data_IF_370591598582
#
_entry.id   IF_370591598582
#
_cell.length_a   1.000
_cell.length_b   1.000
_cell.length_c   1.000
_cell.angle_alpha   90.00
_cell.angle_beta   90.00
_cell.angle_gamma   90.00
#
_symmetry.space_group_name_H-M   'P 1'
#
loop_
_entity.id
_entity.type
_entity.pdbx_description
1 polymer ?
#
# COMPACT_ATOMS: atom_id res chain seq x y z
N UNK A 1 -9.19 -17.51 33.34
CA UNK A 1 -9.37 -17.98 31.73
C UNK A 1 -8.26 -18.44 30.93
N UNK A 2 -8.52 -19.68 30.01
CA UNK A 2 -7.72 -20.69 30.01
C UNK A 2 -6.74 -20.19 28.72
N UNK A 3 -5.48 -19.68 28.89
CA UNK A 3 -4.57 -19.34 27.61
C UNK A 3 -4.88 -19.36 26.41
N UNK A 4 -5.12 -20.95 25.88
CA UNK A 4 -5.19 -21.32 24.66
C UNK A 4 -6.52 -20.44 23.90
N UNK A 5 -7.76 -20.37 25.34
CA UNK A 5 -8.87 -19.38 24.24
C UNK A 5 -8.27 -18.04 24.00
N UNK A 6 -7.48 -17.54 24.92
CA UNK A 6 -6.88 -16.10 24.48
C UNK A 6 -6.16 -15.84 23.30
N UNK A 7 -4.72 -16.94 23.33
CA UNK A 7 -4.01 -17.10 21.81
C UNK A 7 -5.05 -17.39 20.68
N UNK A 8 -5.84 -18.46 20.76
CA UNK A 8 -6.50 -18.54 19.46
C UNK A 8 -7.73 -17.26 19.27
N UNK A 9 -8.16 -16.52 20.27
CA UNK A 9 -9.29 -15.27 20.12
C UNK A 9 -7.62 -14.28 19.00
N UNK A 10 -6.90 -14.24 19.62
CA UNK A 10 -6.06 -13.23 18.78
C UNK A 10 -5.28 -13.35 17.26
N UNK A 11 -5.07 -14.76 17.48
CA UNK A 11 -4.90 -15.68 16.02
C UNK A 11 -5.91 -15.43 15.24
N UNK A 12 -7.60 -15.51 15.38
CA UNK A 12 -8.75 -15.02 14.90
C UNK A 12 -8.99 -13.96 14.27
N UNK A 13 -8.84 -12.63 15.27
CA UNK A 13 -8.63 -11.22 15.25
C UNK A 13 -7.26 -10.86 13.91
N UNK A 14 -5.80 -11.30 14.21
CA UNK A 14 -4.92 -11.32 13.19
C UNK A 14 -5.29 -11.85 11.85
N UNK A 15 -5.94 -13.33 11.68
CA UNK A 15 -6.52 -13.55 10.25
C UNK A 15 -7.70 -12.69 9.71
N UNK A 16 -8.31 -12.48 10.31
CA UNK A 16 -9.40 -10.95 9.84
C UNK A 16 -9.35 -9.98 9.25
N UNK A 17 -8.28 -9.22 9.92
CA UNK A 17 -7.32 -8.30 9.56
C UNK A 17 -6.91 -8.45 8.51
N UNK A 18 -6.02 -9.95 7.80
CA UNK A 18 -5.62 -10.53 7.01
C UNK A 18 -6.49 -10.56 5.78
N UNK A 19 -7.60 -11.01 6.50
CA UNK A 19 -8.38 -11.40 4.93
C UNK A 19 -9.34 -9.78 4.70
N UNK A 20 -9.28 -8.90 5.49
CA UNK A 20 -9.66 -7.90 4.76
C UNK A 20 -8.90 -7.52 3.97
N UNK A 21 -7.35 -6.77 4.21
CA UNK A 21 -6.41 -6.54 3.30
C UNK A 21 -6.45 -7.06 2.07
N UNK A 22 -6.70 -8.52 1.71
CA UNK A 22 -6.67 -9.35 0.69
C UNK A 22 -8.18 -8.84 0.23
N UNK A 23 -9.02 -9.17 0.63
CA UNK A 23 -10.31 -8.61 -0.12
C UNK A 23 -9.79 -7.12 -0.31
N UNK A 24 -9.56 -6.32 -0.20
CA UNK A 24 -9.13 -4.93 -0.32
C UNK A 24 -8.22 -4.99 -1.50
N UNK A 25 -7.17 -5.56 -1.47
CA UNK A 25 -6.29 -5.73 -2.66
C UNK A 25 -6.95 -6.42 -4.23
N UNK A 26 -7.76 -7.74 -3.69
CA UNK A 26 -8.25 -7.96 -4.75
C UNK A 26 -9.13 -7.32 -5.70
N UNK A 27 -10.50 -6.26 -4.63
CA UNK A 27 -11.04 -5.46 -5.21
C UNK A 27 -10.37 -4.53 -5.60
N UNK A 28 -9.18 -4.08 -5.62
CA UNK A 28 -8.69 -3.16 -6.50
C UNK A 28 -7.18 -3.18 -7.62
N UNK A 29 -7.34 -4.66 -8.14
CA UNK A 29 -6.90 -5.21 -8.59
C UNK A 29 -6.43 -4.09 -10.00
N UNK A 30 -7.79 -3.76 -10.88
CA UNK A 30 -8.26 -2.90 -11.77
C UNK A 30 -7.85 -1.73 -11.50
N UNK A 31 -7.42 -1.10 -10.13
CA UNK A 31 -7.22 0.06 -10.19
C UNK A 31 -5.57 0.96 -10.33
N UNK A 32 -6.23 1.59 -11.07
CA UNK A 32 -4.64 2.48 -11.68
C UNK A 32 -4.01 2.89 -10.82
N UNK A 33 -2.74 2.61 -10.38
CA UNK A 33 -1.84 3.16 -9.98
C UNK A 33 -2.15 2.85 -7.95
N UNK A 34 -2.85 1.73 -8.30
CA UNK A 34 -3.35 1.07 -6.62
C UNK A 34 -2.34 0.38 -6.50
N UNK A 35 -1.93 0.06 -4.82
CA UNK A 35 -0.79 -0.31 -4.05
C UNK A 35 -1.29 -1.22 -3.28
N UNK A 36 -0.90 -2.34 -3.37
CA UNK A 36 -1.45 -3.95 -2.31
C UNK A 36 -0.76 -3.40 -1.02
N UNK A 37 -1.74 -3.48 0.13
CA UNK A 37 -1.52 -3.74 1.41
C UNK A 37 -1.00 -4.74 1.96
N UNK A 38 0.08 -4.58 2.95
CA UNK A 38 0.27 -5.89 3.30
C UNK A 38 0.12 -5.34 5.42
N UNK A 39 -0.13 -6.49 5.96
CA UNK A 39 -0.69 -6.64 7.04
C UNK A 39 0.81 -6.87 8.15
N UNK A 40 1.07 -6.44 8.76
CA UNK A 40 2.05 -6.45 9.74
C UNK A 40 1.62 -7.38 10.96
N UNK A 41 2.53 -8.21 11.61
CA UNK A 41 2.02 -8.95 12.71
C UNK A 41 3.38 -9.21 13.74
N UNK A 42 3.17 -9.17 15.19
CA UNK A 42 3.75 -9.12 16.03
C UNK A 42 3.50 -9.94 17.40
N UNK A 43 4.67 -10.99 17.63
CA UNK A 43 4.15 -12.29 19.02
C UNK A 43 4.12 -10.78 19.63
N UNK A 44 2.96 -11.54 20.77
CA UNK A 44 2.62 -10.79 22.70
C UNK A 44 3.86 -11.81 23.55
N UNK A 45 3.91 -10.30 24.34
CA UNK A 45 4.78 -11.18 25.67
C UNK A 45 4.54 -12.63 26.03
N UNK A 46 5.59 -13.53 26.27
CA UNK A 46 5.67 -14.51 27.02
C UNK A 46 5.69 -14.44 28.51
N UNK A 47 4.82 -15.76 28.50
CA UNK A 47 5.10 -16.15 30.31
C UNK A 47 6.00 -16.90 30.77
N UNK A 48 6.84 -16.11 31.65
CA UNK A 48 7.98 -17.14 31.95
C UNK A 48 7.22 -17.82 33.15
N UNK A 49 7.33 -19.46 33.07
CA UNK A 49 7.05 -20.41 34.11
C UNK A 49 8.09 -20.49 34.94
N UNK A 50 9.42 -21.01 33.97
CA UNK A 50 10.56 -21.00 34.65
C UNK A 50 11.51 -20.39 34.07
N UNK A 51 12.74 -20.05 33.94
CA UNK A 51 13.38 -19.44 33.54
C UNK A 51 14.66 -20.43 33.33
N UNK A 52 15.18 -20.11 31.72
CA UNK A 52 16.25 -21.04 31.51
C UNK A 52 17.50 -20.96 32.49
N UNK A 53 18.00 -21.80 32.65
CA UNK A 53 19.22 -21.92 33.35
C UNK A 53 18.90 -21.95 35.25
N UNK A 54 17.66 -21.75 35.52
CA UNK A 54 17.48 -22.06 37.25
C UNK A 54 18.07 -23.28 37.94
N UNK A 55 18.58 -23.00 38.77
CA UNK A 55 19.16 -24.39 39.57
C UNK A 55 17.63 -25.77 39.83
N UNK A 56 17.98 -26.40 39.95
CA UNK A 56 16.67 -28.03 40.49
C UNK A 56 17.54 -28.40 41.47
N UNK A 57 18.78 -28.05 41.38
CA UNK A 57 19.77 -28.72 42.39
C UNK A 57 21.36 -28.06 42.85
N UNK A 58 21.73 -28.04 43.93
CA UNK A 58 22.91 -27.52 44.13
C UNK A 58 23.69 -27.59 43.37
N UNK A 59 24.01 -28.95 42.27
CA UNK A 59 24.61 -29.36 41.17
C UNK A 59 24.06 -29.29 39.43
N UNK A 60 22.67 -28.82 39.60
CA UNK A 60 22.18 -29.15 38.49
C UNK A 60 20.90 -28.08 37.93
N UNK A 61 21.47 -27.41 36.78
CA UNK A 61 21.01 -25.99 36.16
C UNK A 61 19.69 -26.43 35.25
N UNK A 62 18.57 -26.50 35.01
CA UNK A 62 17.71 -26.57 33.82
C UNK A 62 18.09 -25.98 32.28
N UNK A 63 19.02 -27.18 32.11
CA UNK A 63 19.23 -26.32 30.17
C UNK A 63 17.99 -25.84 29.64
N UNK A 64 16.52 -25.83 30.06
CA UNK A 64 15.39 -25.08 29.39
C UNK A 64 14.47 -24.52 29.99
N UNK A 65 14.27 -23.38 29.89
CA UNK A 65 12.69 -22.59 30.37
C UNK A 65 11.78 -23.25 30.06
N UNK A 66 10.68 -22.74 30.97
CA UNK A 66 9.28 -23.02 30.20
C UNK A 66 8.67 -21.30 29.97
N UNK A 67 8.60 -21.35 28.52
CA UNK A 67 8.04 -19.91 27.98
C UNK A 67 6.48 -20.08 27.71
N UNK A 68 5.65 -20.06 27.30
CA UNK A 68 4.21 -19.85 26.94
C UNK A 68 3.72 -18.11 26.20
N UNK A 69 3.94 -18.11 24.88
CA UNK A 69 3.26 -17.10 24.28
C UNK A 69 1.62 -16.78 24.28
N UNK A 70 1.42 -15.56 24.65
CA UNK A 70 0.21 -14.77 24.62
C UNK A 70 -0.43 -14.72 23.20
N UNK A 71 0.20 -14.69 22.42
CA UNK A 71 -0.67 -15.06 20.93
C UNK A 71 -0.01 -13.98 20.51
N UNK A 72 -1.22 -13.69 18.97
CA UNK A 72 0.00 -12.71 18.34
C UNK A 72 -0.52 -11.19 17.94
N UNK A 73 -0.55 -10.18 17.43
CA UNK A 73 -1.34 -8.57 17.18
C UNK A 73 -0.72 -8.03 15.83
N UNK A 74 -1.82 -7.29 15.28
CA UNK A 74 -1.56 -6.54 14.55
C UNK A 74 -1.10 -5.33 14.46
N UNK A 75 0.13 -4.80 14.05
CA UNK A 75 1.07 -3.82 14.61
C UNK A 75 0.40 -2.51 13.45
N UNK A 76 0.15 -2.87 12.34
CA UNK A 76 0.05 -2.08 11.20
C UNK A 76 -0.04 -2.44 9.96
N UNK A 77 -0.37 -2.14 8.78
CA UNK A 77 -0.86 -1.89 7.61
C UNK A 77 0.43 -1.23 6.74
N UNK A 78 0.83 -2.05 5.69
CA UNK A 78 1.58 -1.14 5.46
C UNK A 78 1.61 -1.40 3.78
N UNK A 79 1.65 0.03 2.73
CA UNK A 79 1.61 -0.23 1.59
C UNK A 79 2.85 -1.01 0.90
N UNK A 80 2.82 -1.17 -0.36
CA UNK A 80 4.14 -1.70 -1.25
C UNK A 80 3.70 -1.11 -2.27
N UNK A 81 5.03 -0.55 -2.16
CA UNK A 81 5.37 0.59 -3.18
C UNK A 81 6.31 -0.19 -4.69
N UNK A 82 5.64 -1.02 -5.13
CA UNK A 82 6.34 -1.68 -6.14
C UNK A 82 5.87 -1.34 -7.40
N UNK A 83 6.52 -1.22 -8.53
CA UNK A 83 6.10 -0.97 -9.63
C UNK A 83 4.66 -2.30 -10.42
N UNK A 84 3.92 -1.69 -10.67
CA UNK A 84 2.40 -2.31 -11.03
C UNK A 84 2.50 -2.73 -12.76
N UNK A 85 2.19 -3.98 -13.31
CA UNK A 85 1.65 -3.61 -14.90
C UNK A 85 1.60 -2.55 -15.76
N UNK A 86 2.38 -2.48 -16.76
CA UNK A 86 2.11 -1.05 -17.37
C UNK A 86 1.37 -1.39 -18.76
N UNK A 87 0.37 -0.49 -18.77
CA UNK A 87 -0.87 -0.76 -19.26
C UNK A 87 -1.19 -0.09 -20.66
N UNK A 88 -0.68 0.30 -22.31
CA UNK A 88 -0.67 0.56 -23.03
C UNK A 88 -2.23 1.20 -23.45
N UNK A 89 -2.54 2.38 -23.52
CA UNK A 89 -3.79 2.59 -23.14
C UNK A 89 -4.28 3.34 -24.70
N UNK A 90 -2.64 3.97 -25.41
CA UNK A 90 -2.77 4.86 -26.59
C UNK A 90 -3.14 6.35 -26.38
N UNK A 91 -3.77 7.12 -25.49
CA UNK A 91 -3.68 8.14 -25.02
C UNK A 91 -3.43 9.22 -24.99
N UNK A 92 -2.90 10.06 -25.37
CA UNK A 92 -2.14 11.24 -25.37
C UNK A 92 -2.00 11.94 -23.97
N UNK A 93 -2.67 11.84 -22.81
CA UNK A 93 -2.31 12.31 -21.98
C UNK A 93 -2.62 11.36 -20.54
N UNK A 94 -2.43 10.13 -21.12
CA UNK A 94 -2.36 8.87 -19.64
C UNK A 94 -0.87 8.93 -19.79
N UNK A 95 -0.28 9.08 -18.60
CA UNK A 95 1.25 8.94 -18.07
C UNK A 95 0.96 7.69 -17.11
N UNK A 96 2.18 6.88 -17.44
CA UNK A 96 3.12 5.92 -16.12
C UNK A 96 4.14 6.62 -15.88
N UNK A 97 4.45 6.49 -14.75
CA UNK A 97 5.77 6.84 -14.23
C UNK A 97 6.21 5.03 -13.89
N UNK A 98 7.60 4.95 -14.65
CA UNK A 98 8.38 3.87 -14.38
C UNK A 98 9.50 3.92 -13.42
N UNK A 99 9.31 3.34 -12.48
CA UNK A 99 10.34 3.36 -11.47
C UNK A 99 9.83 4.43 -10.42
N UNK A 100 10.74 5.14 -9.47
CA UNK A 100 10.15 5.51 -7.92
C UNK A 100 9.63 6.60 -8.30
N UNK A 101 8.81 7.21 -7.57
CA UNK A 101 7.96 8.76 -7.74
C UNK A 101 6.97 8.86 -7.43
N UNK A 102 6.51 10.04 -7.59
CA UNK A 102 4.66 10.19 -7.61
C UNK A 102 4.59 11.51 -8.14
N UNK A 103 3.01 11.79 -8.74
CA UNK A 103 2.78 13.09 -9.59
C UNK A 103 2.45 13.84 -7.98
N UNK A 104 2.72 15.14 -7.99
CA UNK A 104 2.19 15.72 -7.43
C UNK A 104 0.68 16.54 -7.98
N UNK A 105 -0.22 16.33 -6.79
CA UNK A 105 -1.42 17.35 -7.43
C UNK A 105 -1.73 18.51 -5.90
N UNK A 106 -2.47 19.36 -6.21
CA UNK A 106 -3.35 20.42 -5.58
C UNK A 106 -4.56 19.90 -4.83
N UNK A 107 -4.65 19.49 -3.74
CA UNK A 107 -6.02 19.69 -3.40
C UNK A 107 -7.09 21.10 -3.16
N UNK A 108 -8.20 20.53 -3.17
CA UNK A 108 -8.76 22.20 -3.01
C UNK A 108 -8.72 22.61 -1.53
N UNK A 109 -8.67 22.06 -0.53
CA UNK A 109 -7.95 22.85 0.50
C UNK A 109 -6.65 23.99 0.18
N UNK A 110 -5.78 23.25 -0.40
CA UNK A 110 -4.61 24.25 -0.89
C UNK A 110 -3.70 23.54 -0.40
N UNK A 111 -3.59 22.19 0.21
CA UNK A 111 -2.32 20.88 0.13
C UNK A 111 -2.36 20.49 -0.65
N UNK A 112 -0.96 19.78 -0.68
CA UNK A 112 -0.10 19.08 -1.51
C UNK A 112 -0.75 17.52 -1.32
N UNK A 113 -1.06 16.60 -2.61
CA UNK A 113 -1.02 15.82 -2.51
C UNK A 113 -0.43 14.63 -3.51
N UNK A 114 -0.57 13.33 -3.41
CA UNK A 114 0.92 12.27 -4.27
C UNK A 114 -0.21 11.30 -4.53
N UNK A 115 0.47 10.97 -5.90
CA UNK A 115 -0.55 10.11 -6.72
C UNK A 115 0.42 9.52 -7.57
N UNK A 116 -0.25 8.08 -7.71
CA UNK A 116 0.75 7.78 -8.78
C UNK A 116 -0.65 6.82 -10.33
N UNK A 117 -1.25 7.37 -10.18
CA UNK A 117 -2.62 7.51 -10.56
C UNK A 117 -2.36 8.28 -12.40
N UNK A 118 -1.82 8.15 -13.32
CA UNK A 118 -1.52 9.14 -14.32
C UNK A 118 -2.93 9.04 -15.47
N UNK A 119 -3.78 9.21 -15.33
CA UNK A 119 -5.28 9.58 -16.43
C UNK A 119 -5.42 11.15 -15.82
N UNK A 120 -4.47 12.14 -16.71
CA UNK A 120 -4.62 12.84 -17.01
C UNK A 120 -5.85 12.92 -17.93
N UNK A 121 -6.60 14.89 -17.31
CA UNK A 121 -7.70 15.18 -18.35
C UNK A 121 -7.72 16.68 -18.68
N UNK A 122 -7.95 17.19 -19.53
CA UNK A 122 -7.56 19.64 -19.46
C UNK A 122 -8.91 19.52 -18.82
N UNK A 123 -8.61 20.16 -18.19
CA UNK A 123 -10.11 21.33 -17.48
C UNK A 123 -10.62 22.08 -18.48
N UNK A 124 -11.87 22.90 -18.51
CA UNK A 124 -12.44 23.56 -19.54
C UNK A 124 -10.95 25.05 -19.41
N UNK A 125 -10.49 25.27 -18.85
CA UNK A 125 -9.44 26.47 -18.57
C UNK A 125 -8.45 25.81 -19.04
N UNK A 126 -8.09 24.25 -19.70
CA UNK A 126 -6.92 23.93 -20.47
C UNK A 126 -5.56 23.68 -19.18
N UNK A 127 -6.09 23.48 -17.91
CA UNK A 127 -5.11 23.09 -17.27
C UNK A 127 -5.15 21.33 -16.86
N UNK A 128 -4.23 21.24 -16.80
CA UNK A 128 -3.88 19.32 -16.63
C UNK A 128 -4.09 19.30 -15.21
N UNK A 129 -5.02 18.52 -15.34
CA UNK A 129 -6.34 17.64 -13.93
C UNK A 129 -6.10 16.06 -13.91
N UNK A 130 -5.93 15.57 -13.11
CA UNK A 130 -6.30 14.23 -12.47
C UNK A 130 -8.04 14.25 -12.73
N UNK A 131 -8.53 12.84 -13.26
CA UNK A 131 -9.83 11.94 -13.31
C UNK A 131 -10.92 12.31 -12.32
N UNK A 132 -10.16 13.26 -11.13
CA UNK A 132 -10.89 13.92 -10.14
C UNK A 132 -11.00 15.32 -10.04
N UNK A 133 -10.55 15.73 -11.22
CA UNK A 133 -10.49 17.15 -10.85
C UNK A 133 -9.27 17.85 -10.36
N UNK A 134 -8.46 17.50 -9.87
CA UNK A 134 -7.28 17.96 -9.21
C UNK A 134 -6.24 18.46 -10.23
N UNK A 135 -5.50 19.47 -9.94
CA UNK A 135 -4.44 19.82 -10.90
C UNK A 135 -3.27 19.65 -10.45
N UNK A 136 -2.28 19.45 -11.15
CA UNK A 136 -1.14 18.48 -10.92
C UNK A 136 -0.13 20.12 -10.86
N UNK A 137 0.74 19.38 -9.24
CA UNK A 137 1.87 21.02 -9.85
C UNK A 137 2.82 20.21 -10.29
N UNK A 138 4.07 21.28 -11.34
CA UNK A 138 3.72 22.36 -11.84
C UNK A 138 2.67 22.47 -12.69
N UNK A 139 1.69 23.33 -12.62
CA UNK A 139 0.77 23.53 -13.39
C UNK A 139 1.44 24.06 -14.59
N UNK A 140 0.71 22.95 -15.82
CA UNK A 140 0.79 23.34 -17.07
C UNK A 140 -0.95 23.39 -17.39
N UNK A 141 -0.51 24.28 -18.39
CA UNK A 141 -2.00 24.52 -19.25
C UNK A 141 -1.96 24.67 -20.89
N UNK A 142 -2.40 23.65 -21.37
CA UNK A 142 -2.72 23.38 -22.51
C UNK A 142 -3.61 24.22 -23.46
N UNK A 143 -3.33 24.85 -24.47
CA UNK A 143 -3.93 26.09 -25.06
C UNK A 143 -4.65 25.11 -25.76
N UNK A 144 -6.46 25.91 -26.16
CA UNK A 144 -7.16 25.15 -26.39
C UNK A 144 -7.08 24.81 -28.47
N UNK A 145 -6.18 25.33 -28.97
CA UNK A 145 -5.72 25.04 -30.46
C UNK A 145 -4.73 23.88 -30.67
N UNK A 146 -4.20 23.21 -29.46
CA UNK A 146 -3.26 22.26 -29.21
C UNK A 146 -3.72 20.76 -30.31
N UNK A 147 -3.01 20.35 -31.39
CA UNK A 147 -3.44 19.46 -32.02
C UNK A 147 -2.89 18.17 -31.48
N UNK A 148 -1.66 17.97 -31.17
CA UNK A 148 -1.26 16.77 -30.01
C UNK A 148 -0.29 17.19 -29.16
N UNK A 149 -0.16 16.41 -28.09
CA UNK A 149 -0.01 16.65 -27.20
C UNK A 149 1.24 15.50 -27.22
N UNK A 150 2.88 15.80 -26.43
CA UNK A 150 3.94 14.85 -26.47
C UNK A 150 4.46 15.55 -24.79
N UNK A 151 4.37 13.92 -24.43
CA UNK A 151 5.33 14.14 -23.06
C UNK A 151 6.56 13.22 -22.60
N UNK A 152 7.33 13.73 -22.99
CA UNK A 152 9.01 13.32 -22.80
C UNK A 152 9.13 12.18 -21.33
N UNK A 153 10.19 11.17 -21.96
CA UNK A 153 10.24 10.92 -20.44
C UNK A 153 10.69 11.38 -19.50
N UNK A 154 11.66 12.73 -20.04
CA UNK A 154 12.21 13.43 -18.82
C UNK A 154 10.91 14.20 -18.14
N UNK A 155 9.34 14.37 -18.62
CA UNK A 155 8.27 15.14 -18.04
C UNK A 155 8.25 16.45 -19.04
N UNK A 156 9.19 16.79 -19.94
CA UNK A 156 8.43 17.96 -20.48
C UNK A 156 7.22 17.49 -21.47
N UNK A 157 6.42 18.49 -21.02
CA UNK A 157 5.37 18.78 -21.84
C UNK A 157 5.21 19.09 -22.67
N UNK A 158 5.25 19.32 -24.24
CA UNK A 158 5.39 19.92 -25.71
C UNK A 158 3.66 19.57 -26.57
N UNK A 159 3.19 21.20 -26.90
CA UNK A 159 2.10 20.70 -27.79
C UNK A 159 2.65 21.20 -29.18
N UNK A 160 1.81 20.58 -30.49
CA UNK A 160 1.85 21.13 -31.30
C UNK A 160 1.00 21.91 -31.55
N UNK A 161 0.71 23.27 -31.71
CA UNK A 161 -0.38 24.23 -31.95
C UNK A 161 -0.50 24.46 -33.16
N UNK A 162 -1.72 24.34 -33.69
CA UNK A 162 -2.31 24.75 -35.15
C UNK A 162 -2.13 25.70 -36.12
N UNK A 163 -1.31 25.62 -37.00
CA UNK A 163 -0.46 26.95 -37.83
C UNK A 163 1.36 26.95 -37.39
N UNK A 164 1.66 26.23 -36.37
CA UNK A 164 3.18 26.30 -35.94
C UNK A 164 3.75 24.66 -36.23
N UNK A 165 4.42 24.55 -37.14
CA UNK A 165 5.82 23.69 -37.60
C UNK A 165 6.19 23.16 -36.48
N UNK A 166 6.26 24.21 -35.27
CA UNK A 166 7.32 23.80 -33.95
C UNK A 166 6.66 22.92 -32.85
N UNK A 167 7.49 22.58 -31.85
CA UNK A 167 6.17 22.25 -30.92
C UNK A 167 7.12 22.79 -29.90
N UNK A 168 5.53 23.26 -28.82
CA UNK A 168 5.56 24.14 -28.12
C UNK A 168 5.94 23.87 -26.99
N UNK A 169 7.15 24.14 -25.69
CA UNK A 169 7.19 23.58 -24.64
C UNK A 169 6.41 24.39 -23.81
N UNK A 170 5.24 23.68 -22.85
CA UNK A 170 4.36 24.22 -21.95
C UNK A 170 4.92 24.17 -20.37
N UNK A 171 5.53 23.50 -20.78
CA UNK A 171 6.08 22.90 -18.44
C UNK A 171 6.78 21.58 -18.93
N UNK A 172 7.35 21.35 -17.28
CA UNK A 172 7.62 20.12 -16.91
C UNK A 172 7.13 19.58 -16.40
N UNK A 173 6.46 18.31 -15.74
CA UNK A 173 6.04 17.70 -14.99
C UNK A 173 7.32 17.30 -13.93
N UNK A 174 7.11 17.21 -12.41
CA UNK A 174 8.09 17.05 -12.12
C UNK A 174 7.67 15.82 -10.96
N UNK A 175 8.48 14.59 -9.78
CA UNK A 175 8.28 13.87 -9.39
C UNK A 175 8.39 14.26 -8.27
N UNK A 176 7.93 13.40 -7.21
CA UNK A 176 8.03 13.80 -5.49
C UNK A 176 8.46 12.74 -5.52
N UNK A 177 9.70 11.93 -4.53
CA UNK A 177 10.45 11.35 -4.09
C UNK A 177 10.22 10.86 -2.47
N UNK A 178 9.88 10.15 -1.74
CA UNK A 178 10.14 9.95 -0.39
C UNK A 178 11.06 9.34 0.22
N UNK A 179 11.88 9.39 1.36
CA UNK A 179 12.33 8.28 1.88
C UNK A 179 11.99 7.10 2.24
N UNK A 180 10.60 7.20 2.58
CA UNK A 180 10.12 6.12 3.42
C UNK A 180 8.46 6.47 2.83
N UNK A 181 7.87 5.57 1.56
CA UNK A 181 7.01 5.92 0.91
C UNK A 181 5.86 5.26 1.45
N UNK A 182 6.32 4.20 2.84
CA UNK A 182 5.30 3.18 2.99
C UNK A 182 4.63 4.52 4.56
N UNK A 183 5.26 5.26 5.13
CA UNK A 183 5.01 6.32 5.90
C UNK A 183 3.74 7.01 5.14
N UNK A 184 3.26 7.02 3.94
CA UNK A 184 1.91 7.79 3.49
C UNK A 184 1.10 7.63 3.95
N UNK A 185 0.26 8.55 4.26
CA UNK A 185 -0.84 8.14 4.56
C UNK A 185 -1.96 8.06 3.25
N UNK A 186 -2.87 7.11 2.80
CA UNK A 186 -4.10 6.95 2.04
C UNK A 186 -5.13 7.85 2.24
N UNK A 187 -5.38 9.07 1.51
CA UNK A 187 -7.00 9.74 1.45
C UNK A 187 -8.03 8.65 0.74
N UNK A 188 -8.04 8.58 -0.23
CA UNK A 188 -8.64 7.77 -1.03
C UNK A 188 -8.17 8.09 -2.05
N UNK A 189 -9.44 8.20 -3.58
CA UNK A 189 -8.78 8.51 -4.67
C UNK A 189 -7.56 8.25 -5.27
N UNK A 190 -6.90 7.10 -4.73
CA UNK A 190 -5.23 6.86 -5.28
C UNK A 190 -4.53 8.43 -4.66
N UNK A 191 -5.21 9.20 -3.47
CA UNK A 191 -4.00 9.75 -3.50
C UNK A 191 -3.08 9.46 -1.91
N UNK A 192 -2.33 10.35 -1.93
CA UNK A 192 -1.69 10.36 -0.59
C UNK A 192 -0.93 11.47 -0.07
N UNK A 193 -0.96 11.14 1.24
CA UNK A 193 -0.17 12.62 1.93
C UNK A 193 0.68 12.27 2.74
N UNK A 194 1.81 13.35 2.73
CA UNK A 194 2.95 13.36 4.07
C UNK A 194 2.78 13.06 5.05
N UNK A 195 3.40 12.39 5.99
CA UNK A 195 3.52 12.58 7.07
C UNK A 195 4.89 12.80 7.91
N UNK A 196 5.02 13.35 8.94
CA UNK A 196 6.23 12.74 10.24
C UNK A 196 6.88 11.14 9.53
N UNK A 197 6.61 10.55 9.35
CA UNK A 197 6.94 9.08 9.22
C UNK A 197 7.10 9.08 7.78
N UNK A 198 6.80 9.83 6.79
CA UNK A 198 7.24 9.57 5.24
C UNK A 198 8.68 10.27 4.85
N UNK A 199 8.79 11.34 5.87
CA UNK A 199 10.02 12.21 5.70
C UNK A 199 9.14 13.46 4.38
N UNK A 200 9.66 14.52 4.48
CA UNK A 200 9.50 16.19 3.60
C UNK A 200 9.60 15.37 2.53
N UNK A 201 9.16 15.55 0.78
CA UNK A 201 9.16 15.41 -0.12
C UNK A 201 10.18 16.04 -0.70
N UNK A 202 11.16 15.41 -1.76
CA UNK A 202 11.93 15.61 -2.15
C UNK A 202 11.69 15.86 -4.11
N UNK A 203 11.73 16.41 -4.70
CA UNK A 203 11.64 17.24 -5.91
C UNK A 203 12.23 16.82 -6.60
N UNK A 204 11.92 16.75 -7.75
CA UNK A 204 12.93 16.01 -9.03
C UNK A 204 12.74 15.97 -10.57
N UNK A 205 13.50 15.50 -11.64
CA UNK A 205 13.71 15.81 -13.15
C UNK A 205 12.56 14.21 -13.14
N UNK A 206 11.85 14.20 -14.03
CA UNK A 206 11.65 12.34 -14.50
C UNK A 206 13.28 11.75 -14.86
N UNK A 207 13.37 10.47 -14.81
CA UNK A 207 14.64 10.12 -15.47
C UNK A 207 15.98 10.72 -14.91
N UNK A 208 16.30 11.35 -14.14
CA UNK A 208 17.09 11.50 -13.03
C UNK A 208 17.63 10.40 -11.94
N UNK A 209 18.81 10.29 -11.32
CA UNK A 209 19.28 9.29 -10.93
C UNK A 209 18.54 8.39 -9.58
N UNK A 210 17.63 9.30 -8.78
CA UNK A 210 16.22 8.88 -8.32
C UNK A 210 15.21 8.78 -8.28
N UNK A 211 14.58 8.99 -9.57
CA UNK A 211 13.44 8.85 -10.12
C UNK A 211 13.29 8.18 -11.16
N UNK A 212 11.97 8.00 -11.37
CA UNK A 212 11.90 6.75 -12.63
C UNK A 212 11.28 7.27 -13.66
N UNK A 213 10.89 7.02 -15.16
CA UNK A 213 10.80 8.23 -16.20
C UNK A 213 9.60 7.94 -16.50
N UNK A 214 9.13 8.84 -16.95
CA UNK A 214 7.62 8.90 -17.08
C UNK A 214 7.66 8.01 -18.97
N UNK A 215 6.17 7.13 -19.10
CA UNK A 215 6.23 6.63 -20.08
C UNK A 215 4.78 7.37 -20.37
N UNK A 216 4.57 8.36 -21.56
CA UNK A 216 3.40 8.53 -22.62
C UNK A 216 2.41 7.67 -23.01
N UNK A 217 1.15 7.51 -23.00
CA UNK A 217 0.36 6.40 -23.37
C UNK A 217 0.20 5.29 -22.81
N UNK A 218 0.66 5.52 -21.63
CA UNK A 218 0.81 4.10 -21.05
C UNK A 218 0.15 4.64 -19.58
N UNK A 219 -0.93 3.51 -18.69
CA UNK A 219 -1.20 3.63 -17.13
C UNK A 219 -0.30 2.79 -16.25
N UNK A 220 0.13 2.71 -15.20
CA UNK A 220 0.63 1.89 -14.55
C UNK A 220 -0.48 1.44 -13.70
N UNK A 221 -0.83 -0.19 -13.65
CA UNK A 221 -2.25 -0.91 -12.84
C UNK A 221 -1.30 -1.25 -11.96
N UNK A 222 -2.50 -1.69 -10.98
CA UNK A 222 -2.53 -1.85 -9.96
C UNK A 222 -1.26 -3.24 -9.56
N UNK A 223 -0.77 -3.10 -8.50
CA UNK A 223 0.50 -4.11 -8.42
C UNK A 223 0.35 -5.68 -7.50
N UNK A 224 -1.04 -5.71 -7.46
CA UNK A 224 -1.82 -6.86 -6.84
C UNK A 224 -1.82 -8.11 -7.97
N UNK A 225 -1.38 -9.39 -7.03
CA UNK A 225 -1.37 -10.74 -8.37
C UNK A 225 -2.52 -11.04 -7.87
N UNK A 226 -3.47 -11.45 -8.74
CA UNK A 226 -4.85 -11.88 -8.08
C UNK A 226 -4.61 -13.47 -7.87
N UNK A 227 -3.92 -14.47 -8.42
CA UNK A 227 -3.54 -15.43 -7.71
C UNK A 227 -3.11 -15.84 -6.57
N UNK A 228 -2.03 -14.92 -6.21
CA UNK A 228 -1.04 -15.07 -5.15
C UNK A 228 -1.99 -14.39 -3.91
N UNK A 229 -2.88 -12.94 -4.34
CA UNK A 229 -3.92 -13.15 -3.28
C UNK A 229 -4.82 -14.11 -2.71
N UNK A 230 -5.23 -14.73 -3.96
CA UNK A 230 -6.27 -15.77 -3.89
C UNK A 230 -5.91 -17.12 -2.78
N UNK A 231 -4.19 -17.18 -2.65
CA UNK A 231 -3.69 -18.01 -2.66
C UNK A 231 -3.72 -18.10 -0.88
N UNK A 232 -3.49 -16.81 -0.40
CA UNK A 232 -3.04 -15.83 0.47
C UNK A 232 -4.49 -15.98 1.30
N UNK A 233 -5.93 -15.91 0.38
CA UNK A 233 -6.95 -15.99 1.31
C UNK A 233 -7.04 -17.06 1.28
N UNK A 234 -7.25 -18.15 0.95
CA UNK A 234 -7.55 -19.43 1.15
C UNK A 234 -6.42 -20.05 2.55
N UNK A 235 -5.61 -19.83 2.58
CA UNK A 235 -4.58 -20.10 3.70
C UNK A 235 -4.76 -19.20 4.82
N UNK A 236 -5.26 -18.07 4.82
CA UNK A 236 -5.77 -17.15 5.94
C UNK A 236 -7.25 -17.55 6.34
N UNK A 237 -8.39 -18.12 5.43
CA UNK A 237 -9.43 -18.58 5.66
C UNK A 237 -9.23 -20.26 6.35
N UNK A 238 -8.56 -20.63 6.00
CA UNK A 238 -8.04 -22.19 6.76
C UNK A 238 -7.39 -22.04 8.01
N UNK A 239 -6.66 -21.17 8.17
CA UNK A 239 -6.07 -20.68 9.79
C UNK A 239 -7.02 -20.14 10.50
N UNK A 240 -7.52 -19.28 10.04
CA UNK A 240 -8.95 -18.96 10.97
C UNK A 240 -9.50 -20.20 11.03
N UNK A 241 -10.21 -20.87 10.42
CA UNK A 241 -11.37 -22.11 10.55
C UNK A 241 -10.45 -22.65 11.88
N UNK A 242 -9.04 -23.48 11.81
CA UNK A 242 -8.44 -23.73 12.88
C UNK A 242 -8.28 -23.08 13.76
N UNK A 243 -8.23 -21.99 14.18
CA UNK A 243 -8.17 -21.13 15.18
C UNK A 243 -9.78 -21.22 15.70
N UNK A 244 -10.52 -21.25 14.99
CA UNK A 244 -11.83 -21.51 15.58
C UNK A 244 -12.49 -23.08 16.25
N UNK A 245 -11.67 -23.75 15.63
CA UNK A 245 -12.15 -25.49 16.14
C UNK A 245 -11.36 -25.63 17.31
N UNK A 246 -9.88 -24.52 17.75
CA UNK A 246 -9.01 -24.58 19.11
C UNK A 246 -9.78 -23.72 20.01
N UNK A 247 -10.50 -22.58 19.48
CA UNK A 247 -11.31 -22.03 20.78
C UNK A 247 -12.49 -22.85 20.61
N UNK A 248 -13.47 -23.80 20.00
CA UNK A 248 -14.31 -24.49 20.31
C UNK A 248 -14.11 -25.82 21.06
N UNK A 249 -13.10 -26.31 21.02
CA UNK A 249 -12.49 -27.35 22.02
C UNK A 249 -12.14 -26.98 23.38
N UNK A 250 -11.23 -25.79 23.03
CA UNK A 250 -11.12 -25.22 24.65
C UNK A 250 -11.94 -24.79 25.47
N UNK A 251 -13.59 -24.61 24.71
CA UNK A 251 -14.63 -24.35 25.46
C UNK A 251 -15.30 -25.47 26.19
N UNK A 252 -15.28 -26.63 25.49
CA UNK A 252 -15.83 -28.02 25.53
C UNK A 252 -15.35 -28.13 26.57
N UNK A 253 -13.90 -28.40 26.44
CA UNK A 253 -12.95 -28.88 28.06
C UNK A 253 -13.29 -28.21 29.04
N UNK A 254 -13.73 -27.12 28.84
CA UNK A 254 -13.94 -26.22 30.16
C UNK A 254 -15.60 -26.34 30.63
N UNK A 255 -16.38 -26.85 29.61
CA UNK A 255 -17.88 -27.49 30.00
C UNK A 255 -17.57 -29.05 30.54
N UNK A 256 -16.73 -29.79 29.90
CA UNK A 256 -16.03 -30.74 30.87
C UNK A 256 -16.25 -31.26 32.24
N UNK A 257 -15.12 -29.93 32.13
CA UNK A 257 -14.15 -29.75 33.83
C UNK A 257 -15.53 -29.41 34.36
N UNK A 258 -16.23 -28.66 34.12
CA UNK A 258 -17.58 -27.82 34.98
C UNK A 258 -18.60 -29.00 35.18
N UNK A 259 -19.04 -30.03 34.21
CA UNK A 259 -19.66 -31.14 34.57
C UNK A 259 -19.18 -32.28 35.47
N UNK A 260 -17.94 -32.45 35.58
CA UNK A 260 -17.09 -33.21 36.26
C UNK A 260 -16.95 -33.09 37.87
N UNK A 261 -16.96 -31.86 38.22
CA UNK A 261 -16.63 -31.07 39.35
C UNK A 261 -18.08 -30.83 40.76
N UNK A 262 -19.31 -31.32 39.52
CA UNK A 262 -20.63 -31.48 39.80
C UNK A 262 -21.18 -32.64 40.23
#
# INVERSE_FOLDING_TARGET
>A
MNPAMWVSKTGVQAQDAKLQAIANNLANVNTVGFKRDRVMFEDLFYQVERQPGAARDENTNAPTGVQLGNGTRVVGTQKVFTTGSLQTTGQQLDVAIVGQGFLQVELANGDTAYTRAGQLQPSPEGRLVTAQGYPIVPDITIPANAQSIVIGENGVVSAKVAGETELTELGQITLAGFVNPAGLVALGDNLFQETTASGVPTEGVPGEEAFGKLKQGALEGSNVQVVEEMVEMISAQRTYEMNTKVLSAADGMLQNLAQAVR
#
